data_IF_266209942698
#
_entry.id   IF_266209942698
#
_cell.length_a   1.000
_cell.length_b   1.000
_cell.length_c   1.000
_cell.angle_alpha   90.00
_cell.angle_beta   90.00
_cell.angle_gamma   90.00
#
_symmetry.space_group_name_H-M   'P 1'
#
loop_
_entity.id
_entity.type
_entity.pdbx_description
1 polymer ?
#
# COMPACT_ATOMS: atom_id res chain seq x y z
N UNK A 1 77.41 23.64 0.50
CA UNK A 1 78.08 23.53 -0.88
C UNK A 1 76.93 23.91 -1.73
N UNK A 2 76.23 25.60 -1.74
CA UNK A 2 76.84 25.83 -2.65
C UNK A 2 76.46 25.47 -4.64
N UNK A 3 75.04 26.02 -4.90
CA UNK A 3 75.59 27.10 -5.98
C UNK A 3 74.49 27.70 -6.71
N UNK A 4 74.23 28.80 -6.85
CA UNK A 4 73.19 29.63 -7.25
C UNK A 4 73.43 30.11 -8.30
N UNK A 5 72.40 30.00 -9.63
CA UNK A 5 72.38 30.65 -10.95
C UNK A 5 71.43 31.57 -11.12
N UNK A 6 72.16 32.72 -10.94
CA UNK A 6 71.08 33.89 -11.40
C UNK A 6 70.68 33.92 -13.37
N UNK A 7 69.41 34.36 -13.54
CA UNK A 7 69.65 34.48 -15.24
C UNK A 7 68.35 35.83 -15.45
N UNK A 8 69.02 36.25 -16.20
CA UNK A 8 68.58 38.04 -16.24
C UNK A 8 67.26 38.55 -17.32
N UNK A 9 66.88 39.60 -16.79
CA UNK A 9 66.08 40.32 -17.19
C UNK A 9 66.14 40.36 -18.53
N UNK A 10 65.51 40.35 -19.51
CA UNK A 10 65.22 41.15 -21.18
C UNK A 10 64.25 42.95 -20.66
N UNK A 11 64.65 43.63 -21.45
CA UNK A 11 64.57 45.10 -21.93
C UNK A 11 63.05 45.41 -22.18
N UNK A 12 62.73 46.26 -21.15
CA UNK A 12 61.57 47.63 -22.08
C UNK A 12 61.37 47.86 -23.22
N UNK A 13 60.33 47.22 -24.24
CA UNK A 13 60.12 48.08 -25.62
C UNK A 13 58.82 48.79 -25.74
N UNK A 14 59.02 49.95 -25.58
CA UNK A 14 58.04 51.07 -25.32
C UNK A 14 57.29 51.07 -27.02
N UNK A 15 55.84 50.34 -27.04
CA UNK A 15 54.51 50.55 -28.03
C UNK A 15 54.04 51.41 -27.93
N UNK A 16 53.41 52.26 -28.56
CA UNK A 16 52.75 53.34 -28.28
C UNK A 16 51.06 53.38 -28.12
N UNK A 17 50.58 53.70 -27.41
CA UNK A 17 49.33 52.96 -26.86
C UNK A 17 47.65 53.92 -27.71
N UNK A 18 48.01 53.71 -29.29
CA UNK A 18 46.64 54.25 -29.95
C UNK A 18 45.75 53.58 -31.01
N UNK A 19 45.87 52.22 -30.87
CA UNK A 19 44.99 51.64 -32.04
C UNK A 19 44.14 50.38 -30.31
N UNK A 20 44.70 50.68 -29.42
CA UNK A 20 43.69 49.77 -28.16
C UNK A 20 42.75 50.40 -27.37
N UNK A 21 42.91 51.69 -27.75
CA UNK A 21 40.90 52.49 -27.45
C UNK A 21 40.13 51.80 -28.25
N UNK A 22 40.20 52.20 -29.55
CA UNK A 22 39.71 51.67 -30.73
C UNK A 22 38.78 50.12 -30.92
N UNK A 23 39.71 49.52 -30.24
CA UNK A 23 39.32 47.80 -30.06
C UNK A 23 38.13 47.56 -28.74
N UNK A 24 38.77 48.39 -27.50
CA UNK A 24 37.92 48.58 -26.69
C UNK A 24 36.76 48.90 -26.72
N UNK A 25 36.36 49.52 -27.22
CA UNK A 25 35.33 50.82 -27.56
C UNK A 25 34.26 49.60 -28.64
N UNK A 26 34.40 49.09 -29.58
CA UNK A 26 34.19 48.07 -30.17
C UNK A 26 33.73 46.75 -29.42
N UNK A 27 34.28 46.24 -28.41
CA UNK A 27 33.99 45.08 -27.59
C UNK A 27 32.88 45.31 -26.81
N UNK A 28 32.55 47.08 -26.07
CA UNK A 28 31.89 46.79 -24.79
C UNK A 28 30.73 47.42 -25.97
N UNK A 29 30.58 47.82 -26.98
CA UNK A 29 29.35 48.02 -27.81
C UNK A 29 28.82 46.93 -27.87
N UNK A 30 29.90 45.39 -28.88
CA UNK A 30 29.00 44.31 -28.85
C UNK A 30 28.42 43.50 -27.46
N UNK A 31 29.09 43.92 -26.38
CA UNK A 31 28.54 42.74 -24.70
C UNK A 31 27.24 44.05 -24.89
N UNK A 32 26.92 45.05 -24.76
CA UNK A 32 25.61 45.11 -24.36
C UNK A 32 24.42 44.87 -25.68
N UNK A 33 24.72 44.35 -26.45
CA UNK A 33 23.52 43.88 -27.68
C UNK A 33 23.13 42.14 -27.43
N UNK A 34 24.02 41.70 -26.23
CA UNK A 34 23.81 40.06 -25.52
C UNK A 34 22.61 40.48 -24.97
N UNK A 35 21.77 41.54 -24.52
CA UNK A 35 20.84 40.89 -22.99
C UNK A 35 19.43 41.09 -23.44
N UNK A 36 19.16 39.92 -24.55
CA UNK A 36 17.81 40.07 -24.86
C UNK A 36 17.23 38.71 -25.71
N UNK A 37 18.89 38.02 -24.96
CA UNK A 37 17.64 36.11 -25.27
C UNK A 37 16.90 35.99 -24.01
N UNK A 38 15.60 36.32 -24.60
CA UNK A 38 14.87 35.60 -23.48
C UNK A 38 14.67 33.81 -23.36
N UNK A 39 15.10 33.48 -22.48
CA UNK A 39 15.60 31.86 -22.86
C UNK A 39 14.04 31.63 -23.20
N UNK A 40 13.74 31.03 -24.12
CA UNK A 40 12.80 30.33 -24.02
C UNK A 40 12.82 29.33 -23.23
N UNK A 41 12.00 29.25 -22.17
CA UNK A 41 11.72 27.93 -21.33
C UNK A 41 11.26 27.05 -22.53
N UNK A 42 11.47 25.89 -22.63
CA UNK A 42 11.24 24.44 -23.34
C UNK A 42 9.80 24.71 -22.87
N UNK A 43 8.88 25.11 -23.92
CA UNK A 43 7.21 25.20 -24.04
C UNK A 43 6.67 24.05 -23.31
N UNK A 44 6.51 24.13 -21.86
CA UNK A 44 5.79 23.58 -20.85
C UNK A 44 4.54 23.74 -21.43
N UNK A 45 3.98 22.32 -22.09
CA UNK A 45 2.60 22.59 -22.86
C UNK A 45 1.48 23.21 -22.35
N UNK A 46 1.27 24.59 -22.02
CA UNK A 46 -0.07 24.94 -21.16
C UNK A 46 -1.42 24.39 -21.93
N UNK A 47 -1.61 24.04 -20.83
CA UNK A 47 -2.85 23.05 -21.19
C UNK A 47 -4.25 24.34 -21.00
N UNK A 48 -4.09 24.95 -19.63
CA UNK A 48 -5.16 25.67 -19.87
C UNK A 48 -4.44 26.91 -19.10
N UNK A 49 -4.70 28.23 -19.12
CA UNK A 49 -4.47 29.60 -17.93
C UNK A 49 -5.68 29.86 -17.49
N UNK A 50 -5.68 29.66 -16.22
CA UNK A 50 -6.24 30.26 -14.72
C UNK A 50 -5.81 31.77 -14.41
N UNK A 51 -6.15 32.82 -14.60
CA UNK A 51 -5.69 34.16 -14.65
C UNK A 51 -4.65 34.44 -14.70
N UNK A 52 -3.94 34.41 -13.63
CA UNK A 52 -2.18 34.25 -13.80
C UNK A 52 -1.32 32.97 -13.91
N UNK A 53 -1.60 32.31 -13.57
CA UNK A 53 -1.57 31.20 -13.37
C UNK A 53 -1.48 29.87 -14.37
N UNK A 54 -0.85 28.86 -14.75
CA UNK A 54 -0.62 28.17 -15.89
C UNK A 54 -0.55 26.79 -15.55
N UNK A 55 -1.72 25.84 -16.14
CA UNK A 55 -1.91 24.39 -15.83
C UNK A 55 -1.11 24.23 -17.51
N UNK A 56 -0.11 23.06 -16.51
CA UNK A 56 0.37 22.67 -17.74
C UNK A 56 -0.28 21.01 -18.31
N UNK A 57 0.28 20.55 -19.29
CA UNK A 57 0.27 18.92 -19.76
C UNK A 57 0.90 18.12 -18.45
N UNK A 58 2.30 18.26 -18.20
CA UNK A 58 2.67 17.86 -17.18
C UNK A 58 1.98 17.43 -16.13
N UNK A 59 1.40 18.45 -15.58
CA UNK A 59 0.56 18.53 -13.93
C UNK A 59 -0.63 17.29 -14.17
N UNK A 60 -1.27 17.36 -15.65
CA UNK A 60 -2.36 16.08 -16.24
C UNK A 60 -1.83 15.29 -16.38
N UNK A 61 -0.66 15.26 -16.84
CA UNK A 61 0.09 13.26 -16.74
C UNK A 61 0.32 13.16 -15.35
N UNK A 62 0.87 13.83 -14.59
CA UNK A 62 1.27 13.28 -12.76
C UNK A 62 0.02 13.10 -12.43
N UNK A 63 -1.21 13.59 -12.70
CA UNK A 63 -2.46 12.76 -12.12
C UNK A 63 -2.76 11.69 -13.04
N UNK A 64 -2.91 11.84 -14.13
CA UNK A 64 -3.55 10.44 -14.88
C UNK A 64 -2.28 9.12 -14.11
N UNK A 65 -1.01 9.87 -13.91
CA UNK A 65 -0.24 8.60 -14.04
C UNK A 65 -0.30 7.98 -12.61
N UNK A 66 -1.05 8.39 -11.48
CA UNK A 66 -1.36 8.26 -9.94
C UNK A 66 -2.60 7.62 -10.22
N UNK A 67 -3.65 7.43 -11.23
CA UNK A 67 -4.87 6.69 -11.47
C UNK A 67 -4.08 5.73 -12.57
N UNK A 68 -4.59 4.38 -11.03
CA UNK A 68 -4.50 3.09 -11.60
C UNK A 68 -5.26 2.35 -12.66
N UNK A 69 -5.40 1.61 -13.49
CA UNK A 69 -6.19 0.76 -14.62
C UNK A 69 -7.12 1.88 -15.78
N UNK A 70 -6.09 3.05 -15.75
CA UNK A 70 -7.12 3.79 -17.39
C UNK A 70 -6.98 3.13 -18.14
N UNK A 71 -7.99 2.82 -18.99
CA UNK A 71 -7.62 2.36 -20.44
C UNK A 71 -7.27 3.07 -21.30
N UNK A 72 -6.60 2.94 -22.42
CA UNK A 72 -6.15 3.77 -23.50
C UNK A 72 -7.14 4.73 -24.17
N UNK A 73 -8.37 3.70 -24.45
CA UNK A 73 -10.05 4.76 -25.30
C UNK A 73 -10.03 5.59 -24.26
N UNK A 74 -9.84 5.67 -22.64
CA UNK A 74 -10.50 6.74 -21.77
C UNK A 74 -9.72 7.89 -21.49
N UNK A 75 -8.06 7.82 -21.69
CA UNK A 75 -7.08 9.07 -22.03
C UNK A 75 -7.87 10.29 -22.46
N UNK A 76 -8.00 10.04 -23.09
CA UNK A 76 -8.53 11.44 -23.75
C UNK A 76 -9.56 12.18 -22.38
N UNK A 77 -10.75 11.25 -22.65
CA UNK A 77 -11.67 11.59 -21.60
C UNK A 77 -11.31 12.07 -20.35
N UNK A 78 -10.35 11.68 -19.77
CA UNK A 78 -9.92 11.44 -18.36
C UNK A 78 -9.04 12.64 -18.26
N UNK A 79 -8.04 12.83 -19.40
CA UNK A 79 -7.24 14.10 -19.02
C UNK A 79 -8.06 15.40 -19.13
N UNK A 80 -9.07 15.58 -19.99
CA UNK A 80 -9.98 16.40 -19.81
C UNK A 80 -10.72 16.77 -18.76
N UNK A 81 -11.14 15.63 -17.80
CA UNK A 81 -11.54 15.78 -16.77
C UNK A 81 -11.05 16.12 -15.49
N UNK A 82 -9.72 15.73 -15.39
CA UNK A 82 -8.63 16.05 -14.76
C UNK A 82 -8.12 17.42 -15.20
N UNK A 83 -8.26 18.50 -15.93
CA UNK A 83 -7.74 19.40 -16.86
C UNK A 83 -9.17 20.52 -16.00
N UNK A 84 -10.36 19.98 -16.40
CA UNK A 84 -11.21 20.71 -15.46
C UNK A 84 -10.95 20.88 -13.65
N UNK A 85 -10.75 19.61 -13.11
CA UNK A 85 -10.55 19.53 -11.83
C UNK A 85 -8.98 20.10 -11.38
N UNK A 86 -8.22 20.42 -12.22
CA UNK A 86 -7.19 21.45 -11.79
C UNK A 86 -7.69 22.97 -11.90
N UNK A 87 -8.25 23.41 -13.04
CA UNK A 87 -8.65 24.16 -12.67
C UNK A 87 -9.73 25.07 -11.82
N UNK A 88 -10.47 24.07 -10.91
CA UNK A 88 -11.30 24.59 -10.17
C UNK A 88 -10.33 24.21 -8.77
N UNK A 89 -9.60 23.23 -8.60
CA UNK A 89 -8.51 23.86 -7.58
C UNK A 89 -7.82 24.90 -7.60
N UNK A 90 -7.27 25.44 -8.73
CA UNK A 90 -6.46 26.91 -8.83
C UNK A 90 -7.17 28.00 -8.36
N UNK A 91 -8.70 28.00 -9.49
CA UNK A 91 -9.58 29.10 -8.55
C UNK A 91 -9.64 29.22 -6.90
N UNK A 92 -9.54 27.64 -6.78
CA UNK A 92 -9.99 27.93 -4.90
C UNK A 92 -9.11 28.06 -4.25
N UNK A 93 -7.49 27.42 -4.59
CA UNK A 93 -6.22 28.09 -3.99
C UNK A 93 -6.07 29.54 -4.07
N UNK A 94 -6.49 30.29 -5.40
CA UNK A 94 -6.27 31.92 -5.18
C UNK A 94 -7.41 32.47 -4.38
N UNK A 95 -8.66 31.87 -4.40
CA UNK A 95 -9.74 32.33 -3.19
C UNK A 95 -9.14 32.04 -2.03
N UNK A 96 -8.69 31.15 -1.41
CA UNK A 96 -7.66 31.09 -0.23
C UNK A 96 -6.32 31.46 0.25
N UNK A 97 -5.54 31.97 -0.79
CA UNK A 97 -4.57 33.00 -0.62
C UNK A 97 -5.22 34.24 -0.73
N UNK A 98 -5.86 34.99 -1.26
CA UNK A 98 -6.58 36.48 -1.28
C UNK A 98 -7.14 36.25 0.33
N UNK A 99 -8.02 35.11 0.93
CA UNK A 99 -8.34 35.18 2.66
C UNK A 99 -7.30 34.51 3.45
N UNK A 100 -6.14 34.62 2.75
CA UNK A 100 -4.81 34.16 3.79
C UNK A 100 -5.23 32.96 4.17
N UNK A 101 -5.50 31.96 3.69
CA UNK A 101 -6.14 30.56 3.86
C UNK A 101 -4.34 29.57 4.33
N UNK A 102 -3.50 30.66 3.49
CA UNK A 102 -1.77 29.87 3.16
C UNK A 102 -1.36 30.14 4.87
N UNK A 103 -1.80 31.24 5.56
CA UNK A 103 -1.08 31.58 6.88
C UNK A 103 -2.06 30.86 7.59
N UNK A 104 -3.01 30.42 8.10
CA UNK A 104 -3.63 29.85 9.20
C UNK A 104 -2.75 28.67 9.72
N UNK A 105 -2.39 28.92 10.97
CA UNK A 105 -1.52 27.90 11.38
C UNK A 105 -1.92 26.25 11.85
N UNK A 106 -3.17 26.47 11.60
CA UNK A 106 -3.52 24.84 11.33
C UNK A 106 -3.56 24.72 10.22
N UNK A 107 -3.56 25.29 8.49
CA UNK A 107 -3.17 24.67 7.50
C UNK A 107 -1.26 24.55 7.18
N UNK A 108 -0.77 25.67 7.74
CA UNK A 108 0.79 25.36 7.79
C UNK A 108 0.89 24.13 9.03
N UNK A 109 0.57 23.92 10.09
CA UNK A 109 0.89 22.70 10.72
C UNK A 109 0.68 21.15 10.01
N UNK A 110 -0.09 21.43 8.85
CA UNK A 110 -1.14 20.06 7.75
C UNK A 110 0.30 20.32 6.66
N UNK A 111 0.79 21.39 6.26
CA UNK A 111 1.76 21.46 5.23
C UNK A 111 3.04 20.81 5.63
N UNK A 112 3.91 21.54 6.87
CA UNK A 112 4.73 20.78 7.32
C UNK A 112 4.59 18.82 7.88
N UNK A 113 3.37 18.54 8.09
CA UNK A 113 3.46 17.08 8.67
C UNK A 113 3.72 16.56 7.14
N UNK A 114 2.63 16.93 6.13
CA UNK A 114 2.71 15.75 4.65
C UNK A 114 4.07 16.25 4.10
N UNK A 115 4.47 17.55 4.16
CA UNK A 115 6.01 17.88 3.70
C UNK A 115 6.81 16.65 4.46
N UNK A 116 6.88 16.92 5.69
CA UNK A 116 7.86 15.66 6.56
C UNK A 116 7.59 14.36 5.75
N UNK A 117 6.05 13.81 5.70
CA UNK A 117 6.06 12.64 5.45
C UNK A 117 6.88 12.05 3.95
N UNK A 118 6.03 13.05 3.34
CA UNK A 118 6.09 12.91 1.67
C UNK A 118 7.74 12.73 1.71
N UNK A 119 8.82 13.40 2.33
CA UNK A 119 10.43 13.48 2.42
C UNK A 119 10.44 12.05 2.83
N UNK A 120 10.23 11.48 3.85
CA UNK A 120 10.09 10.57 4.78
C UNK A 120 10.32 9.31 4.01
N UNK A 121 9.10 9.40 3.12
CA UNK A 121 8.58 8.23 2.18
C UNK A 121 9.47 8.42 1.41
N UNK A 122 10.52 9.29 0.73
CA UNK A 122 10.86 9.26 -1.00
C UNK A 122 12.10 8.83 -0.20
N UNK A 123 12.60 9.20 0.85
CA UNK A 123 13.70 7.90 1.53
C UNK A 123 13.77 7.06 1.66
N UNK A 124 12.43 6.25 2.34
CA UNK A 124 12.47 4.90 2.20
C UNK A 124 11.90 4.36 1.50
N UNK A 125 11.53 4.82 0.09
CA UNK A 125 11.34 4.38 -0.86
C UNK A 125 12.76 4.14 -2.04
N UNK A 126 14.00 5.63 -1.86
CA UNK A 126 15.17 5.21 -2.36
C UNK A 126 16.23 4.41 -1.55
N UNK A 127 16.08 4.12 -0.31
CA UNK A 127 16.65 2.75 0.61
C UNK A 127 16.61 1.02 0.13
N UNK A 128 15.00 1.37 -0.10
CA UNK A 128 14.14 0.31 -0.64
C UNK A 128 14.58 -0.43 -2.11
N UNK A 129 14.68 0.87 -3.13
CA UNK A 129 15.05 0.48 -4.24
C UNK A 129 16.66 0.07 -4.61
N UNK A 130 17.22 0.11 -3.73
CA UNK A 130 18.59 -0.35 -3.31
C UNK A 130 19.09 -1.68 -3.23
N UNK A 131 17.31 -2.84 -2.77
CA UNK A 131 17.60 -4.11 -2.63
C UNK A 131 18.07 -5.04 -3.54
N UNK A 132 18.92 -5.79 -3.95
CA UNK A 132 19.13 -6.36 -4.70
C UNK A 132 18.17 -7.44 -5.23
N UNK A 133 18.13 -7.61 -6.39
CA UNK A 133 16.92 -8.85 -6.97
C UNK A 133 17.80 -10.35 -6.32
N UNK A 134 16.38 -11.25 -6.40
CA UNK A 134 16.89 -12.66 -5.84
C UNK A 134 17.73 -12.99 -7.53
N UNK A 135 18.60 -13.82 -6.95
CA UNK A 135 18.83 -14.79 -7.80
C UNK A 135 18.42 -15.72 -8.61
N UNK A 136 18.20 -16.51 -9.59
CA UNK A 136 17.59 -17.92 -9.78
C UNK A 136 17.93 -18.84 -8.80
N UNK A 137 19.23 -18.96 -8.07
CA UNK A 137 19.20 -20.39 -7.04
C UNK A 137 18.40 -19.85 -5.76
N UNK A 138 18.38 -18.42 -5.54
CA UNK A 138 17.73 -18.36 -4.41
C UNK A 138 16.15 -18.86 -4.57
N UNK A 139 15.20 -17.96 -5.62
CA UNK A 139 14.12 -18.59 -6.31
C UNK A 139 13.81 -20.02 -6.31
N UNK A 140 14.98 -21.19 -6.63
CA UNK A 140 15.00 -22.11 -6.51
C UNK A 140 14.98 -22.74 -5.06
N UNK A 141 15.59 -22.49 -4.46
CA UNK A 141 15.73 -22.25 -3.03
C UNK A 141 14.59 -22.60 -2.18
N UNK A 142 13.83 -21.33 -2.63
CA UNK A 142 12.34 -21.07 -1.49
C UNK A 142 11.58 -21.89 -1.94
N UNK A 143 11.45 -22.09 -3.36
CA UNK A 143 10.43 -23.12 -4.27
C UNK A 143 10.70 -24.44 -3.53
N UNK A 144 11.89 -24.97 -3.63
CA UNK A 144 12.08 -26.20 -2.99
C UNK A 144 11.97 -26.36 -1.12
N UNK A 145 11.93 -25.35 -0.67
CA UNK A 145 11.89 -25.19 0.64
C UNK A 145 10.44 -25.35 1.28
N UNK A 146 9.62 -25.11 0.12
CA UNK A 146 8.00 -24.53 0.05
C UNK A 146 7.17 -25.49 -0.22
N UNK A 147 7.03 -26.86 -0.12
CA UNK A 147 6.35 -27.47 -0.84
C UNK A 147 4.78 -27.43 -1.24
N UNK A 148 4.52 -27.16 0.15
CA UNK A 148 2.78 -26.83 0.75
C UNK A 148 2.72 -25.87 -0.33
N UNK A 149 2.99 -25.03 -0.38
CA UNK A 149 3.16 -23.69 -1.63
C UNK A 149 3.14 -24.06 -2.96
N UNK A 150 3.81 -24.96 -3.46
CA UNK A 150 3.97 -25.53 -4.97
C UNK A 150 3.81 -26.66 -5.34
N UNK A 151 4.43 -27.60 -4.87
CA UNK A 151 4.74 -28.82 -5.61
C UNK A 151 3.71 -29.89 -4.90
N UNK A 152 3.37 -29.58 -3.51
CA UNK A 152 1.87 -30.05 -2.67
C UNK A 152 1.36 -29.12 -2.61
N UNK A 153 0.95 -28.17 -3.27
CA UNK A 153 -0.06 -27.21 -3.01
C UNK A 153 -1.53 -28.09 -3.31
N UNK A 154 -2.30 -27.18 -1.93
CA UNK A 154 -3.71 -27.70 -2.09
C UNK A 154 -4.57 -26.30 -1.73
N UNK A 155 -6.29 -26.31 -2.48
CA UNK A 155 -6.51 -25.76 -1.76
C UNK A 155 -7.72 -26.36 -0.43
N UNK A 156 -8.04 -25.95 0.29
CA UNK A 156 -8.19 -25.97 1.66
C UNK A 156 -9.88 -25.47 1.79
N UNK A 157 -10.93 -26.53 1.65
CA UNK A 157 -11.91 -26.43 2.02
C UNK A 157 -12.61 -25.96 3.57
N UNK A 158 -12.49 -25.03 4.19
CA UNK A 158 -12.25 -24.84 5.54
C UNK A 158 -14.02 -24.26 6.23
N UNK A 159 -14.30 -25.03 7.62
CA UNK A 159 -14.87 -24.61 8.69
C UNK A 159 -14.60 -23.63 9.46
N UNK A 160 -14.63 -22.30 9.88
CA UNK A 160 -14.58 -21.86 10.77
C UNK A 160 -15.35 -21.02 11.61
N UNK A 161 -15.46 -21.73 12.91
CA UNK A 161 -16.45 -21.75 13.94
C UNK A 161 -16.10 -20.18 14.60
N UNK A 162 -16.07 -19.08 15.08
CA UNK A 162 -15.75 -18.50 16.06
C UNK A 162 -16.63 -18.23 17.53
N UNK A 163 -15.96 -18.49 18.41
CA UNK A 163 -16.48 -18.39 19.88
C UNK A 163 -16.31 -17.95 20.58
N UNK A 164 -17.40 -17.03 20.97
CA UNK A 164 -17.36 -15.76 22.18
C UNK A 164 -17.29 -16.89 23.59
N UNK A 165 -16.04 -16.65 24.12
CA UNK A 165 -16.11 -17.38 25.37
C UNK A 165 -14.90 -16.24 26.25
N UNK A 166 -15.12 -17.06 27.84
CA UNK A 166 -14.59 -16.15 28.63
C UNK A 166 -12.99 -16.66 28.88
N UNK A 167 -11.63 -16.46 29.05
CA UNK A 167 -10.45 -17.21 28.96
C UNK A 167 -10.44 -18.44 30.21
N UNK A 168 -11.01 -18.27 30.95
CA UNK A 168 -11.45 -19.42 32.45
C UNK A 168 -12.13 -20.64 31.26
N UNK A 169 -13.24 -20.52 30.08
CA UNK A 169 -13.63 -21.57 29.52
C UNK A 169 -12.62 -21.95 28.38
N UNK A 170 -11.64 -21.72 28.03
CA UNK A 170 -11.06 -21.72 27.33
C UNK A 170 -10.83 -23.36 26.99
N UNK A 171 -10.16 -23.96 28.50
CA UNK A 171 -9.50 -24.82 28.09
C UNK A 171 -10.67 -26.16 28.34
N UNK A 172 -11.59 -26.06 28.81
CA UNK A 172 -12.95 -26.57 29.09
C UNK A 172 -13.78 -26.91 27.13
N UNK A 173 -13.61 -25.88 26.55
CA UNK A 173 -13.65 -25.61 24.95
C UNK A 173 -13.12 -27.09 24.00
N UNK A 174 -11.46 -26.33 24.47
CA UNK A 174 -10.83 -27.44 23.70
C UNK A 174 -10.64 -28.60 24.06
N UNK A 175 -10.83 -28.64 25.57
CA UNK A 175 -11.06 -30.58 25.97
C UNK A 175 -12.16 -31.09 25.18
N UNK A 176 -13.14 -30.38 25.21
CA UNK A 176 -14.65 -30.56 24.45
C UNK A 176 -14.28 -31.38 23.40
N UNK A 177 -13.74 -30.10 22.32
CA UNK A 177 -13.48 -30.44 20.95
C UNK A 177 -12.78 -31.43 20.71
N UNK A 178 -11.84 -31.59 21.56
CA UNK A 178 -11.20 -33.03 21.39
C UNK A 178 -11.47 -34.77 21.93
N UNK A 179 -13.10 -34.20 22.72
CA UNK A 179 -13.66 -35.06 22.90
C UNK A 179 -14.30 -35.35 21.85
N UNK A 180 -15.14 -34.41 21.20
CA UNK A 180 -16.15 -34.93 20.75
C UNK A 180 -16.03 -35.80 19.53
N UNK A 181 -17.30 -36.82 18.79
CA UNK A 181 -17.24 -37.57 18.07
C UNK A 181 -16.78 -36.86 16.39
N UNK A 182 -17.91 -35.53 16.38
CA UNK A 182 -17.91 -35.14 15.00
C UNK A 182 -18.42 -33.37 15.60
N UNK A 183 -18.03 -32.65 14.54
CA UNK A 183 -18.35 -31.31 14.39
C UNK A 183 -19.42 -30.97 14.93
N UNK A 184 -20.94 -31.47 14.24
CA UNK A 184 -21.94 -31.45 14.96
C UNK A 184 -22.40 -31.56 16.29
N UNK A 185 -21.39 -32.98 16.71
CA UNK A 185 -21.62 -33.01 18.58
C UNK A 185 -21.20 -31.83 19.39
N UNK A 186 -20.15 -31.16 18.93
CA UNK A 186 -19.38 -30.01 19.25
C UNK A 186 -20.50 -28.67 19.09
N UNK A 187 -21.30 -28.79 17.75
CA UNK A 187 -21.74 -27.49 18.02
C UNK A 187 -22.97 -27.60 18.83
N UNK A 188 -23.72 -28.91 18.86
CA UNK A 188 -25.00 -29.12 19.86
C UNK A 188 -24.41 -28.91 21.16
N UNK A 189 -22.73 -28.99 21.65
CA UNK A 189 -22.54 -28.67 23.10
C UNK A 189 -22.42 -27.26 23.51
N UNK A 190 -22.51 -27.22 22.31
CA UNK A 190 -22.36 -25.02 22.36
C UNK A 190 -23.50 -24.74 22.19
N UNK A 191 -24.26 -25.08 21.70
CA UNK A 191 -26.50 -24.67 22.16
C UNK A 191 -26.62 -25.27 23.21
N UNK A 192 -26.20 -26.05 23.72
CA UNK A 192 -26.61 -26.55 25.04
C UNK A 192 -26.16 -25.80 26.22
N UNK A 193 -25.12 -25.28 26.17
CA UNK A 193 -23.91 -24.06 27.29
C UNK A 193 -24.12 -22.88 26.94
N UNK A 194 -25.07 -22.56 25.96
CA UNK A 194 -25.71 -20.70 25.67
C UNK A 194 -24.37 -20.32 24.98
N UNK A 195 -23.03 -21.05 24.24
CA UNK A 195 -22.20 -19.95 23.93
C UNK A 195 -22.26 -19.71 22.53
N UNK A 196 -22.48 -18.57 22.69
CA UNK A 196 -22.29 -17.25 21.24
C UNK A 196 -21.27 -17.77 19.86
N UNK A 197 -21.75 -18.29 18.82
CA UNK A 197 -20.83 -18.70 18.14
C UNK A 197 -21.11 -18.41 16.59
N UNK A 198 -20.57 -18.08 15.82
CA UNK A 198 -20.43 -18.12 14.17
C UNK A 198 -20.12 -19.44 13.53
N UNK A 199 -20.69 -19.60 12.41
CA UNK A 199 -20.06 -20.49 11.29
C UNK A 199 -19.77 -20.34 9.99
N UNK A 200 -18.55 -19.99 9.66
CA UNK A 200 -18.33 -19.41 7.94
C UNK A 200 -18.01 -21.10 7.10
N UNK A 201 -17.95 -20.73 6.22
CA UNK A 201 -17.06 -21.94 5.05
C UNK A 201 -16.33 -20.96 4.18
N UNK A 202 -15.41 -21.18 3.73
CA UNK A 202 -14.46 -20.76 3.15
C UNK A 202 -13.02 -21.83 2.40
N UNK A 203 -12.99 -21.33 0.82
CA UNK A 203 -12.24 -22.18 0.82
C UNK A 203 -10.69 -20.80 0.50
N UNK A 204 -9.83 -21.59 0.64
CA UNK A 204 -8.54 -20.47 0.83
C UNK A 204 -7.43 -21.71 0.10
N UNK A 205 -7.01 -21.63 -1.03
CA UNK A 205 -5.51 -21.68 -1.41
C UNK A 205 -4.16 -21.52 -0.30
N UNK A 206 -3.33 -22.68 -0.27
CA UNK A 206 -2.18 -22.60 0.33
C UNK A 206 -1.52 -20.92 0.64
N UNK A 207 -1.22 -20.46 -0.21
CA UNK A 207 -0.96 -19.46 -0.21
C UNK A 207 -1.57 -17.61 0.67
N UNK A 208 -3.22 -18.08 0.92
CA UNK A 208 -3.72 -17.68 1.99
C UNK A 208 -3.64 -17.84 2.96
N UNK A 209 -3.30 -19.14 3.46
CA UNK A 209 -2.56 -19.62 4.59
C UNK A 209 -1.57 -18.98 5.81
N UNK A 210 -1.67 -18.69 6.62
CA UNK A 210 -0.37 -17.99 7.32
C UNK A 210 1.04 -19.12 6.70
N UNK A 211 2.00 -18.62 6.98
CA UNK A 211 3.06 -19.26 6.58
C UNK A 211 3.22 -20.28 7.53
N UNK A 212 2.90 -19.55 8.80
CA UNK A 212 3.41 -20.38 10.36
C UNK A 212 2.58 -22.02 10.34
N UNK A 213 1.61 -21.73 9.73
CA UNK A 213 0.41 -22.79 10.23
C UNK A 213 0.74 -23.94 8.64
N UNK A 214 0.95 -23.22 8.13
CA UNK A 214 1.24 -24.16 6.51
C UNK A 214 1.02 -25.37 6.81
N UNK A 215 2.28 -25.87 7.40
CA UNK A 215 3.14 -27.12 7.12
C UNK A 215 2.05 -28.07 8.27
N UNK A 216 1.26 -27.20 9.39
CA UNK A 216 0.44 -27.79 10.20
C UNK A 216 -1.04 -28.29 9.44
N UNK A 217 -1.77 -27.21 8.20
CA UNK A 217 -2.18 -27.47 7.32
C UNK A 217 -2.00 -28.84 6.57
N UNK A 218 -1.30 -28.96 5.93
CA UNK A 218 -0.76 -29.50 4.84
C UNK A 218 -0.67 -30.72 5.49
N UNK A 219 -0.33 -31.50 6.79
CA UNK A 219 -0.09 -32.45 7.19
C UNK A 219 -1.82 -32.95 8.09
N UNK A 220 -2.90 -31.77 7.97
CA UNK A 220 -3.78 -32.15 8.40
C UNK A 220 -4.77 -33.09 6.98
N UNK A 221 -5.78 -34.12 8.32
CA UNK A 221 -6.84 -34.78 7.30
C UNK A 221 -8.14 -34.19 7.43
N UNK A 222 -8.93 -34.36 6.94
CA UNK A 222 -10.44 -34.14 6.43
C UNK A 222 -11.35 -34.53 7.79
N UNK A 223 -11.55 -33.56 8.35
CA UNK A 223 -12.20 -33.80 10.21
C UNK A 223 -11.51 -33.31 10.80
N UNK A 224 -10.16 -32.73 10.93
CA UNK A 224 -9.49 -32.63 11.52
C UNK A 224 -9.59 -30.99 12.30
N UNK A 225 -9.22 -30.77 13.21
CA UNK A 225 -9.29 -29.59 13.61
C UNK A 225 -8.14 -28.29 14.50
N UNK A 226 -8.18 -27.22 14.22
CA UNK A 226 -7.22 -26.10 14.96
C UNK A 226 -8.10 -25.19 15.61
N UNK A 227 -7.27 -25.28 17.02
CA UNK A 227 -8.51 -24.55 18.05
C UNK A 227 -7.29 -23.49 18.49
N UNK A 228 -7.21 -22.18 18.03
CA UNK A 228 -7.01 -21.24 18.08
C UNK A 228 -7.39 -20.18 19.28
N UNK A 229 -6.92 -19.92 20.79
CA UNK A 229 -6.95 -18.77 21.59
C UNK A 229 -7.34 -17.36 21.26
N UNK A 230 -7.85 -16.71 21.54
CA UNK A 230 -8.42 -15.51 21.54
C UNK A 230 -8.54 -14.74 22.35
N UNK A 231 -8.90 -13.09 22.59
CA UNK A 231 -8.71 -12.40 23.97
C UNK A 231 -10.06 -12.47 23.93
N UNK A 232 -11.11 -12.28 23.02
CA UNK A 232 -12.74 -12.80 23.35
C UNK A 232 -13.37 -14.06 23.17
N UNK A 233 -12.56 -15.03 23.22
CA UNK A 233 -13.02 -16.43 22.56
C UNK A 233 -11.82 -17.41 22.00
N UNK A 234 -12.60 -18.13 21.15
CA UNK A 234 -11.53 -19.32 20.56
C UNK A 234 -12.47 -19.07 19.03
N UNK A 235 -11.32 -19.55 18.03
CA UNK A 235 -11.37 -19.93 16.63
C UNK A 235 -11.46 -21.17 16.36
N UNK A 236 -11.99 -21.76 16.13
CA UNK A 236 -12.26 -23.49 15.76
C UNK A 236 -12.14 -23.55 14.49
N UNK A 237 -11.17 -23.89 13.60
CA UNK A 237 -11.30 -23.68 12.19
C UNK A 237 -10.73 -25.59 11.64
N UNK A 238 -11.91 -26.54 10.65
CA UNK A 238 -12.08 -27.43 10.69
C UNK A 238 -12.03 -27.93 9.03
N UNK A 239 -10.93 -28.72 8.97
CA UNK A 239 -10.61 -29.11 7.04
C UNK A 239 -11.76 -29.69 7.01
N UNK A 240 -12.73 -29.73 6.10
CA UNK A 240 -14.00 -30.07 5.78
C UNK A 240 -13.29 -30.82 4.37
N UNK A 241 -12.34 -30.31 3.30
CA UNK A 241 -12.14 -31.05 2.22
C UNK A 241 -10.67 -30.71 1.61
N UNK A 242 -10.26 -31.39 0.68
CA UNK A 242 -8.72 -30.18 0.22
C UNK A 242 -8.77 -30.58 -1.64
N UNK A 243 -8.46 -30.29 -2.30
CA UNK A 243 -7.89 -29.97 -3.20
C UNK A 243 -6.55 -29.94 -3.81
N UNK A 244 -6.05 -30.59 -4.41
CA UNK A 244 -4.59 -30.91 -4.48
C UNK A 244 -4.16 -29.80 -5.83
N UNK A 245 -3.36 -28.84 -6.25
CA UNK A 245 -3.66 -28.54 -7.22
C UNK A 245 -1.70 -27.71 -7.23
N UNK A 246 -0.93 -28.57 -7.90
CA UNK A 246 0.49 -28.08 -7.69
C UNK A 246 0.92 -27.43 -8.23
N UNK A 247 1.42 -25.90 -8.22
CA UNK A 247 2.29 -25.46 -9.35
C UNK A 247 3.84 -25.63 -9.74
N UNK A 248 4.02 -25.62 -10.87
CA UNK A 248 5.46 -26.16 -11.03
C UNK A 248 6.50 -24.69 -10.89
N UNK A 249 7.71 -24.73 -11.13
CA UNK A 249 9.00 -23.74 -11.05
C UNK A 249 8.56 -22.73 -11.55
N UNK A 250 8.72 -23.02 -12.78
CA UNK A 250 8.48 -22.12 -13.61
C UNK A 250 7.31 -21.42 -13.82
N UNK A 251 5.99 -21.39 -13.26
CA UNK A 251 4.98 -20.50 -13.14
C UNK A 251 5.03 -19.99 -11.57
N UNK A 252 5.83 -20.43 -10.61
CA UNK A 252 5.47 -19.92 -9.49
C UNK A 252 6.83 -18.65 -9.35
N UNK A 253 7.66 -18.70 -10.15
CA UNK A 253 9.03 -17.96 -10.18
C UNK A 253 9.01 -16.66 -10.39
N UNK A 254 7.86 -15.69 -10.80
CA UNK A 254 7.41 -14.86 -11.14
C UNK A 254 6.81 -14.08 -9.51
N UNK A 255 6.24 -15.23 -9.41
CA UNK A 255 5.25 -14.30 -7.28
C UNK A 255 6.49 -14.42 -6.45
N UNK A 256 7.45 -15.77 -6.34
CA UNK A 256 8.72 -15.85 -5.54
C UNK A 256 9.87 -14.81 -5.58
N UNK A 257 9.93 -14.30 -7.04
CA UNK A 257 11.00 -13.00 -7.06
C UNK A 257 10.51 -12.43 -6.34
N UNK A 258 8.97 -11.88 -6.85
CA UNK A 258 8.47 -10.42 -5.85
C UNK A 258 8.42 -10.56 -5.05
N UNK A 259 8.31 -11.64 -4.44
CA UNK A 259 7.78 -12.05 -2.67
C UNK A 259 9.55 -11.76 -2.23
N UNK A 260 10.42 -12.31 -2.27
CA UNK A 260 11.45 -11.88 -2.03
C UNK A 260 12.32 -10.87 -2.27
N UNK A 261 12.01 -10.01 -3.11
CA UNK A 261 12.15 -8.44 -3.48
C UNK A 261 11.87 -7.98 -2.56
N UNK A 262 10.59 -8.20 -1.82
CA UNK A 262 9.84 -7.25 -0.98
C UNK A 262 10.26 -7.58 0.25
N UNK A 263 10.90 -8.66 0.28
CA UNK A 263 10.98 -8.71 1.62
C UNK A 263 12.51 -8.51 1.82
N UNK A 264 13.45 -8.64 1.03
CA UNK A 264 14.43 -7.73 1.04
C UNK A 264 14.74 -6.29 0.92
N UNK A 265 13.61 -5.45 0.55
CA UNK A 265 13.13 -3.81 0.36
C UNK A 265 12.98 -3.67 2.08
N UNK A 266 11.89 -4.12 2.69
CA UNK A 266 11.73 -4.19 3.90
C UNK A 266 12.79 -4.32 4.79
N UNK A 267 13.80 -5.85 4.92
CA UNK A 267 14.95 -6.01 5.51
C UNK A 267 16.02 -4.53 5.84
N UNK A 268 16.04 -4.37 4.02
CA UNK A 268 17.25 -2.98 3.91
C UNK A 268 16.46 -1.59 4.49
N UNK A 269 15.82 -1.82 4.40
CA UNK A 269 14.70 -0.33 5.07
C UNK A 269 14.84 -0.45 7.04
N UNK A 270 14.61 -1.76 7.18
CA UNK A 270 14.16 -1.80 8.73
C UNK A 270 15.70 -1.89 9.88
N UNK A 271 17.00 -1.82 8.81
CA UNK A 271 18.37 -2.26 9.20
C UNK A 271 18.93 -1.09 9.06
N UNK A 272 18.33 -0.03 8.05
CA UNK A 272 18.90 0.95 7.96
C UNK A 272 18.67 2.25 8.45
N UNK A 273 17.01 2.02 9.15
CA UNK A 273 16.36 2.88 10.38
C UNK A 273 17.07 2.57 11.34
N UNK A 274 17.30 1.22 11.84
CA UNK A 274 17.70 0.84 13.10
C UNK A 274 19.71 1.42 12.85
N UNK A 275 20.34 1.52 12.11
CA UNK A 275 21.40 2.14 12.07
C UNK A 275 21.32 3.46 12.52
N UNK A 276 20.29 4.27 11.86
CA UNK A 276 19.83 5.56 12.02
C UNK A 276 19.12 6.15 13.04
N UNK A 277 19.00 4.94 13.91
CA UNK A 277 18.38 5.35 15.26
C UNK A 277 19.52 5.10 16.29
N UNK A 278 20.60 4.20 15.91
CA UNK A 278 21.38 3.77 16.68
C UNK A 278 22.24 4.80 16.86
N UNK A 279 22.69 5.85 15.47
CA UNK A 279 23.84 6.79 15.04
C UNK A 279 23.12 8.27 16.14
N UNK A 280 21.65 8.03 16.11
CA UNK A 280 20.74 9.63 16.83
C UNK A 280 21.16 9.96 18.14
N UNK A 281 21.06 11.02 18.60
CA UNK A 281 21.23 11.10 19.72
C UNK A 281 19.54 11.80 20.30
N UNK A 282 18.53 10.48 20.98
CA UNK A 282 17.34 9.70 21.31
C UNK A 282 17.22 10.47 22.31
N UNK A 283 16.25 11.72 23.00
CA UNK A 283 15.99 12.23 24.12
C UNK A 283 14.58 12.03 24.18
N UNK A 284 14.16 11.44 25.29
CA UNK A 284 12.17 11.41 25.90
C UNK A 284 12.56 12.32 26.75
N UNK A 285 11.39 13.38 26.44
CA UNK A 285 10.94 14.19 27.06
C UNK A 285 9.77 14.47 28.03
N UNK A 286 9.44 14.60 28.77
CA UNK A 286 8.19 14.73 30.09
C UNK A 286 7.88 13.64 30.09
N UNK A 287 6.41 13.31 29.68
CA UNK A 287 5.89 12.18 29.94
C UNK A 287 6.00 11.07 29.36
N UNK A 288 6.84 11.19 28.28
CA UNK A 288 7.25 10.14 27.05
C UNK A 288 8.76 9.79 28.07
N UNK A 289 9.80 10.79 28.45
CA UNK A 289 10.67 9.75 29.36
C UNK A 289 10.59 8.54 30.41
N UNK A 290 9.54 8.02 31.00
CA UNK A 290 8.86 7.35 31.81
C UNK A 290 8.66 6.03 31.25
N UNK A 291 8.60 5.81 30.00
CA UNK A 291 7.98 5.16 29.23
C UNK A 291 9.13 4.49 28.10
N UNK A 292 10.22 5.04 27.99
CA UNK A 292 11.78 5.27 26.91
C UNK A 292 11.98 3.73 27.19
N UNK A 293 11.98 2.94 25.82
CA UNK A 293 12.80 1.61 25.31
C UNK A 293 12.43 0.75 25.70
N UNK A 294 10.62 0.69 26.32
CA UNK A 294 10.55 -0.72 25.59
C UNK A 294 10.68 -0.82 23.94
N UNK A 295 11.11 -1.15 23.03
CA UNK A 295 11.29 -1.66 21.65
C UNK A 295 9.71 -1.41 21.80
N UNK A 296 8.93 -0.47 20.68
CA UNK A 296 7.82 -0.83 20.34
C UNK A 296 8.40 -1.43 19.12
N UNK A 297 8.23 -2.65 19.09
CA UNK A 297 8.50 -3.35 18.66
C UNK A 297 7.21 -3.27 17.30
N UNK A 298 7.95 -2.96 16.38
CA UNK A 298 6.53 -2.37 15.46
C UNK A 298 5.67 -3.79 15.28
N UNK A 299 4.10 -3.50 15.16
CA UNK A 299 3.15 -4.50 15.26
C UNK A 299 3.39 -5.45 14.17
N UNK A 300 3.89 -6.81 14.47
CA UNK A 300 4.54 -7.90 13.99
C UNK A 300 4.00 -7.45 12.41
N UNK A 301 4.44 -7.54 11.25
CA UNK A 301 3.71 -7.40 10.01
C UNK A 301 2.89 -8.38 9.98
N UNK A 302 1.29 -8.21 10.02
CA UNK A 302 0.30 -9.04 9.80
C UNK A 302 1.10 -10.30 9.13
N UNK A 303 1.11 -11.45 9.49
CA UNK A 303 2.10 -12.87 8.58
C UNK A 303 2.01 -12.43 7.39
N UNK A 304 3.13 -12.80 7.43
CA UNK A 304 3.59 -12.45 5.59
C UNK A 304 3.11 -13.13 4.97
N UNK A 305 1.92 -12.77 4.48
CA UNK A 305 1.02 -13.51 3.29
C UNK A 305 1.85 -13.90 2.30
N UNK A 306 1.48 -15.51 1.55
CA UNK A 306 2.51 -15.84 1.12
C UNK A 306 2.42 -15.05 -0.34
N UNK A 307 3.52 -15.25 -1.53
CA UNK A 307 2.75 -15.16 -3.03
C UNK A 307 1.67 -14.99 -3.35
N UNK A 308 0.77 -13.99 -3.87
CA UNK A 308 -0.54 -14.31 -4.61
C UNK A 308 0.05 -14.79 -6.04
N UNK A 309 -0.63 -16.21 -6.01
CA UNK A 309 -0.51 -17.17 -7.08
C UNK A 309 -2.13 -17.05 -7.93
N UNK A 310 -2.60 -15.77 -7.64
CA UNK A 310 -4.15 -15.78 -8.66
C UNK A 310 -3.90 -15.74 -9.89
N UNK A 311 -2.76 -14.94 -10.45
CA UNK A 311 -2.21 -14.66 -11.63
C UNK A 311 -1.78 -15.94 -12.56
N UNK A 312 -1.37 -17.18 -11.69
CA UNK A 312 -0.79 -18.26 -12.30
C UNK A 312 -2.17 -19.49 -12.58
N UNK A 313 -3.22 -19.17 -11.62
CA UNK A 313 -4.32 -20.21 -12.05
C UNK A 313 -5.12 -20.09 -13.24
N UNK A 314 -5.18 -21.35 -14.10
CA UNK A 314 -5.90 -21.29 -16.20
C UNK A 314 -7.41 -20.92 -14.70
N UNK A 315 -7.93 -20.35 -16.16
CA UNK A 315 -9.19 -19.95 -16.20
C UNK A 315 -9.99 -21.19 -15.84
N UNK A 316 -10.75 -21.21 -14.80
CA UNK A 316 -11.95 -22.74 -14.17
C UNK A 316 -12.73 -22.96 -15.48
N UNK A 317 -12.54 -24.52 -15.90
CA UNK A 317 -13.49 -24.74 -16.64
C UNK A 317 -14.84 -24.62 -15.98
N UNK A 318 -16.19 -23.61 -16.56
CA UNK A 318 -17.35 -23.94 -16.17
C UNK A 318 -18.12 -24.91 -16.11
N UNK A 319 -17.40 -26.43 -15.75
CA UNK A 319 -18.24 -27.69 -15.36
C UNK A 319 -19.16 -27.38 -14.35
N UNK A 320 -20.59 -27.71 -14.92
CA UNK A 320 -21.73 -27.81 -13.91
C UNK A 320 -21.66 -28.85 -12.84
N UNK A 321 -21.24 -27.86 -11.33
CA UNK A 321 -21.59 -28.84 -10.46
C UNK A 321 -22.42 -29.99 -10.45
N UNK A 322 -22.67 -31.31 -10.79
CA UNK A 322 -23.79 -31.80 -10.08
C UNK A 322 -24.41 -31.24 -8.86
N UNK A 323 -25.72 -30.87 -8.50
CA UNK A 323 -26.20 -30.39 -7.82
C UNK A 323 -27.08 -31.60 -6.84
N UNK A 324 -26.24 -32.11 -5.82
CA UNK A 324 -26.98 -32.88 -4.55
C UNK A 324 -26.43 -32.77 -3.45
N UNK A 325 -26.93 -31.43 -2.59
CA UNK A 325 -27.04 -31.69 -1.14
C UNK A 325 -28.36 -31.52 -1.05
N UNK A 326 -28.87 -32.27 0.35
CA UNK A 326 -30.14 -32.48 0.75
C UNK A 326 -30.88 -30.64 1.01
N UNK A 327 -31.56 -30.31 0.50
CA UNK A 327 -31.96 -28.92 1.35
C UNK A 327 -32.63 -29.40 2.65
N UNK A 328 -32.36 -29.14 3.19
CA UNK A 328 -33.04 -28.77 5.06
C UNK A 328 -34.43 -27.80 4.67
N UNK A 329 -35.55 -28.27 4.87
CA UNK A 329 -36.34 -27.18 4.70
C UNK A 329 -36.58 -26.00 6.12
N UNK A 330 -36.24 -24.95 5.44
CA UNK A 330 -36.35 -23.79 6.55
C UNK A 330 -37.63 -23.31 6.28
N UNK A 331 -38.96 -23.35 7.57
CA UNK A 331 -40.37 -23.11 6.96
C UNK A 331 -39.97 -21.53 6.74
N UNK A 332 -41.08 -20.93 6.55
CA UNK A 332 -41.02 -19.59 5.79
C UNK A 332 -41.45 -19.12 7.20
N UNK A 333 -40.62 -17.79 7.87
CA UNK A 333 -41.45 -17.25 8.72
C UNK A 333 -42.57 -15.91 7.67
N UNK A 334 -43.54 -15.62 8.42
CA UNK A 334 -44.70 -15.26 8.11
C UNK A 334 -44.16 -13.91 8.36
N UNK A 335 -43.78 -12.64 7.17
CA UNK A 335 -44.15 -11.44 7.68
C UNK A 335 -45.10 -10.86 7.04
N UNK A 336 -46.15 -10.26 7.75
CA UNK A 336 -47.22 -9.68 6.97
C UNK A 336 -46.50 -7.80 6.22
N UNK A 337 -47.16 -7.90 5.14
CA UNK A 337 -47.04 -6.50 4.71
C UNK A 337 -47.20 -5.31 5.73
N UNK A 338 -46.55 -4.68 5.65
CA UNK A 338 -46.50 -3.29 6.10
C UNK A 338 -47.33 -2.29 5.13
N UNK A 339 -48.47 -1.80 5.34
CA UNK A 339 -49.35 -1.31 4.35
C UNK A 339 -48.72 0.09 4.25
N UNK A 340 -47.90 0.32 3.09
CA UNK A 340 -47.97 1.82 2.66
C UNK A 340 -49.24 2.85 2.88
N UNK A 341 -48.09 4.12 3.17
CA UNK A 341 -48.96 5.71 3.53
C UNK A 341 -49.63 5.86 1.64
N UNK A 342 -51.02 6.51 1.89
CA UNK A 342 -51.68 6.95 0.37
C UNK A 342 -50.75 8.33 0.77
N UNK A 343 -50.79 8.64 -0.92
CA UNK A 343 -50.32 10.31 -1.23
C UNK A 343 -51.96 10.85 -1.48
N UNK A 344 -51.46 12.07 -0.62
CA UNK A 344 -52.63 12.91 -0.41
C UNK A 344 -52.29 14.38 0.51
N UNK A 345 -52.02 15.08 -1.00
CA UNK A 345 -52.65 16.90 -0.69
C UNK A 345 -51.64 17.61 0.06
N UNK A 346 -50.86 18.37 -0.86
CA UNK A 346 -50.39 19.88 -1.28
C UNK A 346 -51.65 20.37 -1.60
N UNK A 347 -52.01 21.15 -0.19
CA UNK A 347 -52.07 22.94 -0.43
C UNK A 347 -52.11 23.59 0.74
N UNK A 348 -51.74 25.57 1.11
CA UNK A 348 -52.28 25.74 1.84
C UNK A 348 -51.41 26.11 2.58
N UNK A 349 -51.00 27.27 2.13
CA UNK A 349 -50.25 28.25 3.81
C UNK A 349 -49.20 29.40 3.49
N UNK A 350 -49.18 29.83 2.50
CA UNK A 350 -48.59 31.00 2.37
C UNK A 350 -49.27 32.42 2.68
N UNK A 351 -49.00 32.45 4.14
CA UNK A 351 -49.41 34.09 4.25
C UNK A 351 -48.56 34.72 6.41
N UNK A 352 -47.72 35.51 5.80
CA UNK A 352 -47.64 36.47 6.69
C UNK A 352 -46.42 36.07 7.81
N UNK A 353 -45.55 37.22 8.30
CA UNK A 353 -45.20 38.34 9.00
C UNK A 353 -43.98 38.93 8.74
N UNK A 354 -44.29 40.07 8.73
CA UNK A 354 -43.90 41.56 8.51
C UNK A 354 -42.67 41.10 9.01
#
# INVERSE_FOLDING_TARGET
MISSLHAPAPSAGAFAPRHIAVVTAVVLVLVLAGCGVKKDKPATQTAARVNKDEITVHEINFVLQQQRGLAPDQAASASKQVLERLIDQDLALQQAQDQKLDRDPRVLQQLEAARREIIARAYVEKIAAGAPKPSPAEVKAYYDAHPALFQERRIYSLQELAIQAKPDQLDALQAKLNTSKDVPDFINYLKANDFKFSANQVVRPAEQLPLTSLDTFAKMKEGQTIFNRGPNGAQVVILVGVQTQPVDETRATPAIEQFLLNERKRKVVEDDLKALRAAAKIEYLGDYAKGGSKEITPPAPAASEAPPLTSIAPPMPTGSMPSAAPQVEVAPINTAPASAPAAGILDKGLKGFK
#
